data_IF_166880498254
#
_entry.id   IF_166880498254
#
_cell.length_a   1.000
_cell.length_b   1.000
_cell.length_c   1.000
_cell.angle_alpha   90.00
_cell.angle_beta   90.00
_cell.angle_gamma   90.00
#
_symmetry.space_group_name_H-M   'P 1'
#
loop_
_entity.id
_entity.type
_entity.pdbx_description
1 polymer ?
#
# COMPACT_ATOMS: atom_id res chain seq x y z
N UNK A 1 -26.99 7.83 -3.82
CA UNK A 1 -26.18 6.69 -4.05
C UNK A 1 -27.24 6.33 -5.45
N UNK A 2 -26.17 6.80 -6.55
CA UNK A 2 -26.37 6.86 -7.99
C UNK A 2 -26.22 4.84 -8.29
N UNK A 3 -27.03 4.17 -8.31
CA UNK A 3 -27.70 2.79 -9.09
C UNK A 3 -26.63 2.56 -10.56
N UNK A 4 -25.79 2.84 -10.64
CA UNK A 4 -25.01 2.61 -11.78
C UNK A 4 -25.78 1.20 -12.71
N UNK A 5 -26.57 1.38 -13.73
CA UNK A 5 -27.03 0.99 -14.75
C UNK A 5 -26.01 -0.21 -15.70
N UNK A 6 -26.49 -1.44 -16.03
CA UNK A 6 -25.47 -2.42 -16.79
C UNK A 6 -25.13 -1.77 -17.83
N UNK A 7 -25.01 -0.48 -17.92
CA UNK A 7 -24.15 -0.22 -19.59
C UNK A 7 -22.64 0.26 -19.01
N UNK A 8 -21.99 0.31 -17.67
CA UNK A 8 -20.87 0.73 -17.43
C UNK A 8 -20.13 -0.81 -17.41
N UNK A 9 -19.99 -1.78 -17.74
CA UNK A 9 -18.72 -2.47 -18.15
C UNK A 9 -17.88 -1.65 -18.92
N UNK A 10 -18.29 -0.37 -20.07
CA UNK A 10 -17.06 0.60 -20.49
C UNK A 10 -16.44 0.93 -19.09
N UNK A 11 -16.67 1.37 -18.40
CA UNK A 11 -15.97 1.87 -17.30
C UNK A 11 -14.67 0.89 -16.73
N UNK A 12 -15.04 -0.33 -16.63
CA UNK A 12 -13.56 -1.09 -16.97
C UNK A 12 -13.04 -1.35 -18.00
N UNK A 13 -13.73 -1.29 -19.31
CA UNK A 13 -12.82 -1.24 -20.45
C UNK A 13 -11.72 0.44 -20.44
N UNK A 14 -12.55 0.84 -19.93
CA UNK A 14 -11.84 2.49 -20.00
C UNK A 14 -10.89 2.62 -19.26
N UNK A 15 -10.48 1.99 -18.01
CA UNK A 15 -9.40 2.03 -17.07
C UNK A 15 -7.99 1.34 -17.80
N UNK A 16 -6.98 2.64 -18.20
CA UNK A 16 -6.09 2.26 -18.61
C UNK A 16 -5.43 0.86 -17.71
N UNK A 17 -4.03 0.37 -18.37
CA UNK A 17 -3.46 -0.40 -17.58
C UNK A 17 -2.56 0.50 -17.00
N UNK A 18 -2.05 -0.03 -15.50
CA UNK A 18 -2.05 0.99 -14.51
C UNK A 18 -0.74 0.06 -13.80
N UNK A 19 0.48 0.62 -13.12
CA UNK A 19 1.33 0.44 -13.05
C UNK A 19 1.23 0.96 -11.20
N UNK A 20 1.90 0.39 -10.39
CA UNK A 20 1.74 1.42 -9.22
C UNK A 20 4.07 1.91 -9.13
N UNK A 21 4.26 3.02 -8.83
CA UNK A 21 5.16 4.04 -8.61
C UNK A 21 5.70 4.67 -7.75
N UNK A 22 6.31 3.97 -6.87
CA UNK A 22 6.93 4.68 -5.28
C UNK A 22 8.31 5.21 -5.60
N UNK A 23 8.03 6.90 -4.28
CA UNK A 23 9.20 7.60 -5.01
C UNK A 23 9.50 8.34 -3.46
N UNK A 24 10.56 7.73 -3.27
CA UNK A 24 11.28 8.38 -1.32
C UNK A 24 12.11 9.67 -1.92
N UNK A 25 11.26 10.53 -1.29
CA UNK A 25 12.17 12.46 -1.09
C UNK A 25 12.68 12.64 0.41
N UNK A 26 13.51 12.27 1.19
CA UNK A 26 13.88 12.53 2.45
C UNK A 26 12.91 12.33 2.96
N UNK A 27 11.90 12.91 3.34
CA UNK A 27 11.01 12.50 4.55
C UNK A 27 9.76 11.89 4.32
N UNK A 28 9.29 12.29 2.95
CA UNK A 28 8.25 11.28 2.06
C UNK A 28 8.13 10.87 1.04
N UNK A 29 6.52 9.96 0.88
CA UNK A 29 6.80 8.83 -0.28
C UNK A 29 5.85 9.59 -1.21
N UNK A 30 6.20 9.79 -2.20
CA UNK A 30 5.30 9.61 -2.91
C UNK A 30 4.95 8.42 -3.73
N UNK A 31 3.18 8.43 -3.68
CA UNK A 31 2.82 7.26 -4.70
C UNK A 31 2.12 7.62 -5.33
N UNK A 32 2.36 6.55 -6.65
CA UNK A 32 1.51 6.66 -8.01
C UNK A 32 0.57 5.08 -8.46
N UNK A 33 -0.53 5.45 -8.94
CA UNK A 33 -0.91 4.93 -10.04
C UNK A 33 -0.44 5.05 -11.80
N UNK A 34 0.25 4.99 -12.61
CA UNK A 34 0.64 5.55 -13.36
C UNK A 34 0.18 4.51 -14.77
N UNK A 35 -0.13 5.62 -15.43
CA UNK A 35 -0.67 5.45 -17.08
C UNK A 35 0.31 4.60 -18.03
N UNK A 36 0.06 4.08 -19.15
CA UNK A 36 1.34 3.54 -19.97
C UNK A 36 1.59 4.85 -20.70
N UNK A 37 0.90 6.10 -20.70
CA UNK A 37 1.28 7.36 -21.22
C UNK A 37 2.09 8.23 -20.31
N UNK A 38 3.00 7.58 -19.18
CA UNK A 38 3.24 8.70 -18.28
C UNK A 38 2.39 9.73 -17.00
N UNK A 39 0.85 9.42 -17.42
CA UNK A 39 0.06 10.65 -16.43
C UNK A 39 -0.36 9.42 -15.44
N UNK A 40 0.04 10.53 -14.27
CA UNK A 40 -0.58 9.88 -13.27
C UNK A 40 -1.89 9.66 -12.80
N UNK A 41 -2.61 8.33 -12.76
CA UNK A 41 -4.23 8.38 -12.59
C UNK A 41 -4.35 8.39 -11.07
N UNK A 42 -3.90 8.20 -10.38
CA UNK A 42 -3.87 8.41 -8.94
C UNK A 42 -2.57 8.96 -8.36
N UNK A 43 -2.54 9.47 -7.17
CA UNK A 43 -1.40 9.94 -6.62
C UNK A 43 -1.40 10.62 -4.93
N UNK A 44 -0.60 9.79 -4.21
CA UNK A 44 -0.85 10.44 -2.94
C UNK A 44 0.95 10.20 -2.29
N UNK A 45 0.92 11.61 -1.33
CA UNK A 45 2.32 11.99 -0.02
C UNK A 45 1.72 11.10 0.96
N UNK A 46 2.49 10.82 1.75
CA UNK A 46 2.59 10.21 2.87
C UNK A 46 3.66 10.69 3.40
N UNK A 47 4.09 11.25 4.79
CA UNK A 47 5.65 11.35 5.85
C UNK A 47 5.95 9.45 5.78
N UNK A 48 6.74 9.86 5.28
CA UNK A 48 8.07 8.31 5.30
C UNK A 48 7.57 7.48 6.60
N UNK A 49 7.48 7.78 7.70
CA UNK A 49 6.88 6.79 8.94
C UNK A 49 5.55 6.42 8.72
N UNK A 50 5.03 7.47 8.16
CA UNK A 50 3.34 7.47 8.13
C UNK A 50 2.37 6.79 7.51
N UNK A 51 3.29 6.49 6.55
CA UNK A 51 2.54 5.28 5.63
C UNK A 51 2.35 3.63 6.42
N UNK A 52 3.20 3.87 7.10
CA UNK A 52 3.15 1.86 7.62
C UNK A 52 2.31 2.38 8.80
N UNK A 53 1.86 3.22 9.62
CA UNK A 53 0.88 3.47 10.18
C UNK A 53 -0.33 3.56 10.12
N UNK A 54 -0.32 4.38 8.59
CA UNK A 54 -2.15 5.13 8.02
C UNK A 54 -2.31 3.28 7.07
N UNK A 55 -1.72 2.25 6.62
CA UNK A 55 -1.97 1.36 6.46
C UNK A 55 -2.38 0.29 7.81
N UNK A 56 -1.88 0.22 8.97
CA UNK A 56 -2.21 -0.14 9.63
C UNK A 56 -3.77 -0.20 10.30
N UNK A 57 -3.85 1.50 9.98
CA UNK A 57 -5.37 1.64 10.44
C UNK A 57 -6.03 1.98 9.58
N UNK A 58 -5.82 1.22 8.68
CA UNK A 58 -6.83 1.24 6.88
C UNK A 58 -7.80 0.91 7.67
N UNK A 59 -9.41 1.70 7.77
CA UNK A 59 -10.31 1.30 7.64
C UNK A 59 -11.02 0.22 6.55
N UNK A 60 -10.48 0.31 5.20
CA UNK A 60 -11.22 -0.47 4.59
C UNK A 60 -10.15 -1.78 4.35
N UNK A 61 -8.78 -2.09 4.70
CA UNK A 61 -8.08 -3.30 4.47
C UNK A 61 -9.28 -4.37 4.46
N UNK A 62 -10.21 -5.10 5.58
CA UNK A 62 -11.06 -5.88 5.48
C UNK A 62 -11.86 -6.04 4.14
N UNK A 63 -12.25 -5.06 3.99
CA UNK A 63 -12.78 -5.00 2.71
C UNK A 63 -11.97 -5.37 1.26
N UNK A 64 -11.11 -5.10 1.09
CA UNK A 64 -10.15 -5.30 0.49
C UNK A 64 -9.51 -6.39 0.26
N UNK A 65 -9.43 -7.03 1.39
CA UNK A 65 -9.00 -8.77 1.53
C UNK A 65 -10.46 -9.46 1.12
N UNK A 66 -11.54 -9.22 1.80
CA UNK A 66 -12.55 -9.93 1.18
C UNK A 66 -12.75 -9.77 -0.31
N UNK A 67 -12.64 -8.96 -1.07
CA UNK A 67 -12.52 -8.82 -2.20
C UNK A 67 -11.76 -9.57 -3.01
N UNK A 68 -10.95 -9.63 -2.54
CA UNK A 68 -9.83 -10.14 -2.95
C UNK A 68 -10.05 -11.51 -2.85
N UNK A 69 -10.51 -11.76 -2.07
CA UNK A 69 -10.98 -13.63 -1.49
C UNK A 69 -11.90 -13.90 -2.81
N UNK A 70 -12.75 -13.26 -2.81
CA UNK A 70 -13.87 -13.46 -3.93
C UNK A 70 -13.71 -13.32 -5.71
N UNK A 71 -12.09 -12.58 -5.50
CA UNK A 71 -12.31 -12.17 -7.39
C UNK A 71 -11.77 -13.16 -8.43
N UNK A 72 -11.25 -14.65 -7.70
CA UNK A 72 -11.59 -15.58 -8.83
C UNK A 72 -12.61 -15.96 -9.20
N UNK A 73 -13.73 -16.17 -8.23
CA UNK A 73 -15.26 -16.50 -8.84
C UNK A 73 -15.97 -15.48 -9.59
N UNK A 74 -15.61 -14.01 -9.38
CA UNK A 74 -16.01 -13.36 -10.00
C UNK A 74 -15.28 -13.36 -11.44
N UNK A 75 -14.26 -13.47 -11.57
CA UNK A 75 -13.81 -13.48 -13.00
C UNK A 75 -14.14 -14.94 -13.30
N UNK A 76 -14.16 -16.03 -13.03
CA UNK A 76 -15.34 -16.99 -13.74
C UNK A 76 -16.12 -17.09 -13.84
N UNK A 77 -17.09 -16.29 -13.51
CA UNK A 77 -18.67 -15.86 -13.67
C UNK A 77 -18.61 -15.01 -14.68
N UNK A 78 -17.50 -14.56 -14.72
CA UNK A 78 -17.71 -13.45 -16.00
C UNK A 78 -17.67 -13.76 -17.35
N UNK A 79 -16.89 -14.92 -17.07
CA UNK A 79 -16.57 -15.60 -18.37
C UNK A 79 -17.91 -16.13 -18.84
N UNK A 80 -18.54 -17.19 -17.95
CA UNK A 80 -19.61 -17.28 -17.98
C UNK A 80 -20.88 -16.22 -18.48
N UNK A 81 -20.47 -15.27 -18.53
CA UNK A 81 -21.83 -14.30 -19.07
C UNK A 81 -22.61 -13.46 -17.88
N UNK A 82 -22.43 -14.05 -17.14
CA UNK A 82 -23.05 -13.18 -16.10
C UNK A 82 -22.47 -11.70 -15.51
N UNK A 83 -23.38 -11.06 -16.07
CA UNK A 83 -23.27 -9.44 -15.83
C UNK A 83 -23.73 -9.10 -14.31
N UNK A 84 -24.09 -9.86 -13.49
CA UNK A 84 -24.63 -9.35 -12.00
C UNK A 84 -23.20 -8.79 -11.27
N UNK A 85 -22.44 -9.11 -11.71
CA UNK A 85 -20.92 -9.73 -11.35
C UNK A 85 -20.03 -8.29 -11.33
N UNK A 86 -20.27 -8.03 -12.56
CA UNK A 86 -20.16 -6.22 -13.12
C UNK A 86 -20.33 -5.46 -11.87
N UNK A 87 -21.33 -5.56 -11.60
CA UNK A 87 -22.13 -4.45 -10.33
C UNK A 87 -20.80 -4.20 -9.33
N UNK A 88 -20.80 -5.75 -8.89
CA UNK A 88 -19.70 -5.87 -7.77
C UNK A 88 -18.55 -5.55 -7.45
N UNK A 89 -17.89 -5.68 -8.58
CA UNK A 89 -16.65 -5.20 -9.26
C UNK A 89 -16.96 -3.92 -9.46
N UNK A 90 -17.50 -2.77 -10.65
CA UNK A 90 -17.48 -1.47 -10.74
C UNK A 90 -18.08 -1.04 -9.24
N UNK A 91 -18.57 -1.31 -8.07
CA UNK A 91 -19.16 -1.03 -6.97
C UNK A 91 -17.58 -0.88 -6.03
N UNK A 92 -16.37 -2.01 -5.85
CA UNK A 92 -15.43 -2.09 -5.67
C UNK A 92 -14.52 -0.77 -6.19
N UNK A 93 -14.17 -0.84 -7.47
CA UNK A 93 -13.52 0.27 -8.31
C UNK A 93 -14.23 1.38 -8.37
N UNK A 94 -15.23 1.99 -7.84
CA UNK A 94 -15.73 2.82 -7.49
C UNK A 94 -15.41 3.05 -6.11
N UNK A 95 -15.25 2.53 -5.27
CA UNK A 95 -14.82 2.53 -4.00
C UNK A 95 -13.20 2.87 -3.05
N UNK A 96 -12.86 1.72 -4.22
CA UNK A 96 -11.39 2.11 -4.51
C UNK A 96 -10.97 3.64 -5.34
N UNK A 97 -11.81 3.69 -5.85
CA UNK A 97 -11.07 5.19 -6.87
C UNK A 97 -11.84 6.53 -6.51
N UNK A 98 -13.42 6.68 -6.35
CA UNK A 98 -13.79 8.05 -5.88
C UNK A 98 -13.49 8.42 -4.59
N UNK A 99 -13.09 7.56 -3.39
CA UNK A 99 -12.61 8.07 -2.71
C UNK A 99 -11.08 8.76 -2.19
N UNK A 100 -10.31 8.80 -3.22
CA UNK A 100 -9.10 9.17 -3.22
C UNK A 100 -7.99 8.43 -2.10
N UNK A 101 -9.10 7.84 -1.05
CA UNK A 101 -8.96 7.18 0.10
C UNK A 101 -7.86 5.55 -0.58
N UNK A 102 -7.96 5.26 -1.40
CA UNK A 102 -7.16 3.73 -1.24
C UNK A 102 -5.56 4.48 -0.88
N UNK A 103 -5.26 3.54 -0.17
CA UNK A 103 -3.85 3.33 0.37
C UNK A 103 -2.90 2.54 0.04
N UNK A 104 -1.70 3.57 -0.46
CA UNK A 104 -0.35 3.23 -2.03
C UNK A 104 -0.27 1.40 -1.91
N UNK A 105 -0.42 0.54 -0.40
CA UNK A 105 0.33 -0.64 -0.28
C UNK A 105 -0.95 -1.30 -1.08
N UNK A 106 -2.07 -0.75 -2.15
CA UNK A 106 -2.88 -1.70 -2.66
C UNK A 106 -3.08 -1.69 -4.27
N UNK A 107 -2.10 0.09 -4.51
CA UNK A 107 -1.73 0.02 -5.78
C UNK A 107 -1.47 -1.24 -6.67
N UNK A 108 -0.20 -1.53 -6.34
CA UNK A 108 -0.43 -3.00 -7.07
C UNK A 108 -0.92 -3.94 -7.18
N UNK A 109 -2.03 -4.49 -6.34
CA UNK A 109 -3.44 -5.72 -6.33
C UNK A 109 -4.18 -4.83 -7.27
N UNK A 110 -4.33 -3.42 -6.97
CA UNK A 110 -5.36 -2.55 -7.71
C UNK A 110 -5.23 -2.88 -9.60
N UNK A 111 -3.83 -2.31 -9.79
CA UNK A 111 -3.51 -2.26 -11.14
C UNK A 111 -3.44 -4.03 -11.91
N UNK A 112 -3.06 -5.29 -10.90
CA UNK A 112 -3.27 -6.74 -11.22
C UNK A 112 -5.07 -6.91 -11.71
N UNK A 113 -5.68 -6.50 -10.46
CA UNK A 113 -7.12 -6.91 -10.63
C UNK A 113 -7.76 -6.05 -11.69
N UNK A 114 -7.55 -5.04 -12.09
CA UNK A 114 -8.09 -4.42 -13.20
C UNK A 114 -7.60 -5.38 -14.56
N UNK A 115 -6.17 -5.76 -14.74
CA UNK A 115 -5.93 -6.36 -15.77
C UNK A 115 -5.94 -7.96 -16.22
N UNK A 116 -6.66 -8.30 -15.04
CA UNK A 116 -7.02 -9.44 -14.64
C UNK A 116 -8.71 -9.27 -14.86
N UNK A 117 -9.21 -8.55 -14.58
CA UNK A 117 -10.57 -8.50 -15.44
C UNK A 117 -10.97 -8.05 -16.49
N UNK A 118 -10.09 -7.65 -17.21
CA UNK A 118 -10.02 -6.49 -18.42
C UNK A 118 -9.55 -7.98 -19.49
N UNK A 119 -8.26 -8.44 -19.09
CA UNK A 119 -7.95 -9.43 -20.30
C UNK A 119 -8.22 -11.22 -19.58
N UNK A 120 -9.07 -11.23 -18.52
CA UNK A 120 -9.84 -12.65 -18.22
C UNK A 120 -8.70 -13.54 -17.28
N UNK A 121 -8.20 -13.16 -16.70
CA UNK A 121 -7.05 -13.82 -16.12
C UNK A 121 -5.78 -14.08 -16.49
N UNK A 122 -5.16 -13.09 -16.79
CA UNK A 122 -4.16 -12.31 -17.51
C UNK A 122 -3.33 -11.04 -16.47
N UNK A 123 -2.19 -11.03 -16.96
CA UNK A 123 -1.75 -9.78 -16.37
C UNK A 123 -1.66 -8.68 -17.45
N UNK A 124 -1.10 -7.96 -17.46
CA UNK A 124 -0.62 -6.67 -18.70
C UNK A 124 0.66 -7.20 -19.64
N UNK A 125 1.44 -8.42 -19.85
CA UNK A 125 2.33 -9.06 -20.34
C UNK A 125 1.56 -10.40 -20.72
N UNK A 126 0.26 -10.70 -20.91
CA UNK A 126 -0.53 -11.57 -21.58
C UNK A 126 -0.44 -12.98 -20.85
N UNK A 127 0.38 -13.03 -19.63
CA UNK A 127 0.90 -14.34 -19.08
C UNK A 127 -0.74 -14.77 -18.04
N UNK A 128 -1.00 -16.04 -18.06
CA UNK A 128 -2.08 -16.53 -17.19
C UNK A 128 -1.69 -16.39 -15.91
N UNK A 129 -2.73 -15.78 -15.23
CA UNK A 129 -1.94 -15.84 -13.60
C UNK A 129 -2.47 -17.37 -12.98
N UNK A 130 -1.96 -17.84 -12.33
CA UNK A 130 -1.92 -18.50 -11.38
C UNK A 130 -3.51 -19.21 -10.73
N UNK A 131 -3.59 -20.09 -10.58
CA UNK A 131 -4.75 -20.83 -9.69
C UNK A 131 -4.90 -19.96 -8.40
N UNK A 132 -5.58 -19.99 -7.82
CA UNK A 132 -5.61 -18.95 -6.46
C UNK A 132 -5.00 -17.94 -6.28
N UNK A 133 -4.44 -16.90 -7.33
CA UNK A 133 -3.96 -15.91 -7.16
C UNK A 133 -3.97 -14.73 -6.72
N UNK A 134 -5.43 -14.09 -6.58
CA UNK A 134 -6.16 -13.41 -5.30
C UNK A 134 -6.13 -13.95 -4.24
N UNK A 135 -6.59 -15.21 -4.15
CA UNK A 135 -6.24 -15.52 -2.59
C UNK A 135 -5.08 -15.70 -1.88
N UNK A 136 -4.23 -15.92 -3.08
CA UNK A 136 -2.53 -15.51 -2.33
C UNK A 136 -2.28 -15.03 -2.24
N UNK A 137 -2.62 -13.35 -2.68
CA UNK A 137 -2.30 -12.11 -2.78
C UNK A 137 -3.33 -11.74 -1.24
N UNK A 138 -4.53 -11.91 -1.05
CA UNK A 138 -5.28 -12.06 0.09
C UNK A 138 -4.23 -12.57 1.64
N UNK A 139 -3.65 -13.77 1.36
CA UNK A 139 -3.33 -14.05 2.59
C UNK A 139 -1.93 -13.38 2.59
N UNK A 140 -1.07 -12.84 1.32
CA UNK A 140 0.06 -12.25 1.92
C UNK A 140 0.14 -11.30 2.51
N UNK A 141 -1.22 -10.26 1.88
CA UNK A 141 -1.39 -8.77 2.57
C UNK A 141 -2.10 -9.05 3.87
N UNK A 142 -2.60 -10.15 4.15
CA UNK A 142 -2.61 -10.34 6.06
C UNK A 142 -1.43 -10.33 6.63
N UNK A 143 -0.67 -11.49 5.83
CA UNK A 143 0.54 -11.75 6.36
C UNK A 143 1.27 -10.46 6.66
N UNK A 144 1.33 -9.67 5.51
CA UNK A 144 2.16 -8.05 5.46
C UNK A 144 2.07 -7.13 6.71
N UNK A 145 0.30 -6.93 6.78
CA UNK A 145 -0.13 -6.28 8.20
C UNK A 145 0.20 -6.94 9.43
N UNK A 146 0.30 -8.52 9.18
CA UNK A 146 1.29 -8.57 10.89
C UNK A 146 2.52 -7.97 11.06
N UNK A 147 3.43 -8.64 10.13
CA UNK A 147 4.97 -8.44 9.68
C UNK A 147 4.98 -7.16 9.67
N UNK A 148 4.41 -5.46 9.82
CA UNK A 148 4.29 -4.23 9.91
C UNK A 148 3.77 -4.12 11.61
N UNK A 149 2.78 -4.87 12.16
CA UNK A 149 2.51 -4.80 13.30
C UNK A 149 3.53 -5.27 14.50
N UNK A 150 4.35 -6.25 13.94
CA UNK A 150 5.22 -7.11 14.49
C UNK A 150 6.41 -6.67 14.63
N UNK A 151 6.68 -5.26 13.41
CA UNK A 151 8.21 -4.65 13.52
C UNK A 151 8.17 -3.30 14.57
N UNK A 152 6.61 -3.14 14.75
CA UNK A 152 5.94 -1.56 15.41
C UNK A 152 6.10 -2.07 17.16
N UNK A 153 5.60 -3.30 16.95
CA UNK A 153 5.15 -3.40 18.41
C UNK A 153 6.91 -4.03 19.22
N UNK A 154 7.99 -5.03 18.56
CA UNK A 154 8.97 -4.79 18.54
C UNK A 154 9.90 -3.98 19.14
N UNK A 155 9.91 -2.57 18.24
CA UNK A 155 10.23 -1.24 18.29
C UNK A 155 10.19 -0.18 19.39
N UNK A 156 8.25 -0.38 19.88
CA UNK A 156 7.57 0.36 21.01
C UNK A 156 8.64 -0.29 22.65
N UNK A 157 9.32 -1.40 22.48
CA UNK A 157 9.49 -2.05 23.70
C UNK A 157 10.92 -1.42 23.83
N UNK A 158 11.23 -0.92 23.12
CA UNK A 158 13.22 -0.60 22.90
C UNK A 158 13.45 0.50 23.55
N UNK A 159 14.43 0.91 24.39
CA UNK A 159 14.87 2.14 24.47
C UNK A 159 16.00 2.59 24.08
N UNK A 160 17.08 1.93 23.79
CA UNK A 160 18.00 2.01 22.99
C UNK A 160 18.06 2.20 21.46
N UNK A 161 19.20 2.90 21.18
CA UNK A 161 18.88 2.81 19.38
C UNK A 161 19.61 2.24 18.98
N UNK A 162 20.76 1.61 19.47
CA UNK A 162 21.50 0.24 19.20
C UNK A 162 20.47 -1.06 18.86
N UNK A 163 19.41 -1.20 19.67
CA UNK A 163 18.86 -2.28 19.82
C UNK A 163 17.21 -1.95 18.43
N UNK A 164 16.86 -0.28 17.88
CA UNK A 164 16.10 -0.72 17.26
C UNK A 164 16.65 -1.70 15.07
N UNK A 165 18.51 -1.50 15.59
CA UNK A 165 19.14 -1.64 14.28
C UNK A 165 19.03 -3.25 14.25
N UNK A 166 18.61 -3.77 15.59
CA UNK A 166 18.42 -5.44 15.95
C UNK A 166 17.01 -5.24 15.58
N UNK A 167 16.20 -5.30 15.86
CA UNK A 167 14.42 -5.13 16.14
C UNK A 167 14.61 -5.20 14.08
N UNK A 168 14.78 -4.31 13.34
CA UNK A 168 14.87 -4.33 11.83
C UNK A 168 15.36 -5.43 11.22
N UNK A 169 16.49 -5.78 11.48
CA UNK A 169 17.19 -7.53 11.13
C UNK A 169 16.25 -8.65 11.66
N UNK A 170 15.86 -8.37 12.64
CA UNK A 170 15.20 -9.87 13.40
C UNK A 170 13.80 -9.80 12.50
N UNK A 171 13.25 -9.09 12.48
CA UNK A 171 11.55 -8.57 11.38
C UNK A 171 11.83 -8.62 9.88
N UNK A 172 12.50 -7.89 9.72
CA UNK A 172 12.41 -7.04 8.65
C UNK A 172 13.67 -7.90 6.97
N UNK A 173 14.54 -8.11 8.08
CA UNK A 173 15.52 -9.66 7.20
C UNK A 173 15.68 -10.98 7.25
N UNK A 174 14.88 -11.56 7.03
CA UNK A 174 14.45 -12.68 7.57
C UNK A 174 15.06 -13.46 6.27
N UNK A 175 13.92 -13.07 5.15
CA UNK A 175 14.49 -13.41 3.76
C UNK A 175 15.05 -11.93 2.94
N UNK A 176 16.13 -12.19 2.31
CA UNK A 176 16.08 -11.00 1.25
C UNK A 176 15.18 -10.68 0.47
N UNK A 177 14.36 -9.91 0.25
CA UNK A 177 13.78 -9.61 -0.94
C UNK A 177 14.19 -8.82 -2.14
N UNK A 178 14.29 -9.53 -2.97
CA UNK A 178 14.75 -8.54 -4.30
C UNK A 178 13.92 -7.53 -4.69
N UNK A 179 14.09 -6.13 -4.62
CA UNK A 179 13.24 -5.08 -5.37
C UNK A 179 13.39 -5.50 -6.53
N UNK A 180 12.59 -6.09 -7.18
CA UNK A 180 13.31 -6.15 -8.94
C UNK A 180 13.26 -5.32 -9.85
N UNK A 181 12.45 -4.38 -9.87
CA UNK A 181 12.37 -3.23 -10.43
C UNK A 181 12.50 -1.55 -9.73
N UNK A 182 13.93 -1.61 -9.58
CA UNK A 182 14.12 -0.30 -9.18
C UNK A 182 15.17 0.73 -10.33
N UNK A 183 14.66 1.78 -10.25
CA UNK A 183 15.00 2.52 -11.25
C UNK A 183 16.11 3.88 -10.86
N UNK A 184 16.81 4.02 -11.58
CA UNK A 184 17.69 5.71 -11.10
C UNK A 184 16.87 5.90 -11.79
N UNK A 185 16.10 7.49 -11.91
CA UNK A 185 15.27 8.72 -12.22
C UNK A 185 16.79 10.11 -11.84
N UNK A 186 16.61 10.34 -13.11
CA UNK A 186 17.64 12.05 -13.21
C UNK A 186 16.11 12.94 -12.74
N UNK A 187 15.54 13.64 -11.62
CA UNK A 187 14.48 14.43 -11.57
C UNK A 187 15.30 16.00 -12.10
N UNK A 188 14.67 17.09 -12.43
CA UNK A 188 15.03 18.39 -13.22
C UNK A 188 16.28 19.11 -12.77
N UNK A 189 16.19 18.61 -10.79
CA UNK A 189 16.97 19.08 -10.18
C UNK A 189 18.42 18.24 -10.05
N UNK A 190 18.66 17.83 -10.80
CA UNK A 190 19.55 17.04 -10.82
C UNK A 190 20.00 16.22 -9.91
N UNK A 191 18.99 15.81 -8.94
CA UNK A 191 19.11 14.45 -7.76
C UNK A 191 18.83 13.45 -8.51
N UNK A 192 19.79 12.20 -7.92
CA UNK A 192 19.58 10.88 -8.53
C UNK A 192 18.49 10.11 -7.62
N UNK A 193 17.16 10.15 -7.72
CA UNK A 193 15.99 9.97 -7.14
C UNK A 193 16.09 7.89 -7.62
N UNK A 194 16.09 7.38 -6.47
CA UNK A 194 15.58 5.99 -6.73
C UNK A 194 14.09 6.13 -6.35
N UNK A 195 13.36 5.24 -7.65
CA UNK A 195 12.24 4.85 -8.39
C UNK A 195 11.87 3.12 -7.79
N UNK A 196 11.01 3.13 -7.65
CA UNK A 196 10.55 1.63 -7.87
C UNK A 196 9.28 1.15 -8.09
N UNK A 197 8.89 0.29 -9.21
CA UNK A 197 7.69 0.24 -9.63
C UNK A 197 7.30 -1.54 -8.91
N UNK A 198 6.59 -1.23 -7.62
CA UNK A 198 6.34 -2.72 -7.40
C UNK A 198 5.29 -3.37 -7.93
N UNK A 199 5.50 -4.58 -8.09
CA UNK A 199 4.40 -5.54 -8.87
C UNK A 199 3.35 -6.40 -7.19
N UNK A 200 4.24 -6.50 -5.98
CA UNK A 200 2.88 -6.80 -5.06
C UNK A 200 3.63 -5.92 -3.21
N UNK A 201 2.74 -5.65 -3.08
CA UNK A 201 2.57 -4.53 -1.68
C UNK A 201 3.73 -5.23 -0.48
N UNK A 202 4.53 -5.85 -0.66
CA UNK A 202 5.98 -6.72 -0.38
C UNK A 202 6.91 -5.89 -0.52
N UNK A 203 7.03 -6.02 -1.83
CA UNK A 203 8.20 -5.06 -2.72
C UNK A 203 7.93 -3.40 -2.02
N UNK A 204 7.01 -2.94 -1.65
CA UNK A 204 6.44 -1.33 -1.26
C UNK A 204 7.34 -1.35 0.34
N UNK A 205 6.80 -2.65 0.83
CA UNK A 205 7.33 -2.63 2.45
C UNK A 205 8.55 -2.55 2.21
N UNK A 206 9.46 -3.84 1.74
CA UNK A 206 10.69 -3.82 1.71
C UNK A 206 11.49 -2.92 1.59
N UNK A 207 10.82 -1.64 0.39
CA UNK A 207 11.80 -0.46 -0.12
C UNK A 207 11.74 0.58 1.24
N UNK A 208 10.50 0.61 2.06
CA UNK A 208 10.19 1.22 2.75
C UNK A 208 11.43 0.87 4.06
N UNK A 209 11.31 -0.12 4.01
CA UNK A 209 11.90 -0.85 5.58
C UNK A 209 13.69 -0.43 4.94
N UNK A 210 14.09 -0.38 3.86
CA UNK A 210 15.23 -0.06 3.76
C UNK A 210 15.63 1.66 3.93
N UNK A 211 14.57 2.48 3.34
CA UNK A 211 14.66 3.80 3.50
C UNK A 211 14.58 3.75 5.47
N UNK A 212 13.38 3.39 6.67
CA UNK A 212 13.72 3.44 7.48
C UNK A 212 14.80 3.19 8.35
N UNK A 213 15.45 2.31 7.76
CA UNK A 213 17.16 1.72 8.79
C UNK A 213 17.59 2.81 7.90
N UNK A 214 17.68 3.35 6.56
CA UNK A 214 18.77 4.49 6.67
C UNK A 214 18.36 5.89 6.62
N UNK A 215 17.16 6.62 7.24
CA UNK A 215 17.23 7.42 8.31
C UNK A 215 16.76 7.37 9.94
N UNK A 216 16.97 5.98 10.15
CA UNK A 216 17.24 5.93 11.53
C UNK A 216 15.28 5.67 12.24
N UNK A 217 14.72 5.58 11.14
CA UNK A 217 13.23 5.43 11.64
C UNK A 217 12.80 5.04 12.78
N UNK A 218 11.88 5.22 13.94
CA UNK A 218 11.61 4.58 15.24
C UNK A 218 10.16 5.02 15.38
N UNK A 219 9.42 3.91 15.90
CA UNK A 219 8.07 3.91 15.82
C UNK A 219 8.24 3.13 17.21
N UNK A 220 7.30 4.34 17.67
CA UNK A 220 6.51 4.05 19.45
C UNK A 220 4.97 4.41 19.21
N UNK A 221 4.59 3.75 20.39
CA UNK A 221 3.16 3.73 21.10
C UNK A 221 3.03 4.68 21.41
N UNK A 222 1.86 5.95 21.49
CA UNK A 222 1.36 7.03 22.32
C UNK A 222 1.10 6.56 23.25
N UNK A 223 1.29 7.13 24.49
CA UNK A 223 0.81 6.95 26.12
C UNK A 223 -0.54 7.64 26.30
N UNK A 224 -0.83 8.49 25.70
CA UNK A 224 -2.07 9.16 25.56
C UNK A 224 -3.32 8.18 24.52
N UNK A 225 -2.76 8.13 23.52
CA UNK A 225 -4.17 7.79 22.10
C UNK A 225 -3.33 6.11 22.19
N UNK A 226 -2.56 5.88 22.42
CA UNK A 226 -2.17 4.47 22.37
C UNK A 226 -1.98 4.13 21.05
N UNK A 227 -2.32 4.63 20.17
CA UNK A 227 -1.91 4.57 18.33
C UNK A 227 -0.61 4.87 17.92
N UNK A 228 0.16 4.08 17.21
CA UNK A 228 1.82 3.96 17.07
C UNK A 228 2.13 5.70 16.38
N UNK A 229 3.31 6.52 16.40
CA UNK A 229 3.53 7.17 15.69
C UNK A 229 5.06 7.06 15.57
N UNK A 230 5.25 7.55 14.33
CA UNK A 230 7.29 7.69 13.95
C UNK A 230 8.11 8.73 14.25
N UNK A 231 9.22 8.66 14.71
CA UNK A 231 10.30 9.43 14.95
C UNK A 231 11.54 9.55 14.40
N UNK A 232 12.35 10.06 14.00
CA UNK A 232 13.98 10.56 13.85
C UNK A 232 14.15 10.65 15.19
N UNK A 233 15.60 10.74 15.43
CA UNK A 233 16.53 10.89 16.09
C UNK A 233 17.03 10.52 17.42
N UNK A 234 17.58 11.54 18.06
CA UNK A 234 18.06 10.29 19.71
C UNK A 234 16.93 10.70 20.42
N UNK A 235 15.89 11.33 20.44
CA UNK A 235 14.87 11.87 21.79
C UNK A 235 14.31 10.61 21.62
N UNK A 236 13.35 10.22 22.53
CA UNK A 236 12.50 9.41 23.26
C UNK A 236 11.13 9.97 23.71
N UNK A 237 10.61 10.73 22.33
CA UNK A 237 9.07 11.35 22.90
C UNK A 237 8.16 9.81 23.18
N UNK A 238 7.66 10.38 24.35
CA UNK A 238 5.96 9.93 24.59
C UNK A 238 4.56 10.02 24.00
N UNK A 239 4.62 10.77 23.44
CA UNK A 239 3.61 11.03 22.97
C UNK A 239 3.69 11.73 21.21
N UNK A 240 2.58 11.36 20.70
CA UNK A 240 2.52 11.76 19.43
C UNK A 240 1.61 13.00 18.94
N UNK A 241 2.41 13.78 17.69
CA UNK A 241 2.02 15.29 17.64
C UNK A 241 0.35 15.59 17.20
N UNK A 242 -0.56 14.30 17.29
CA UNK A 242 -1.76 14.50 17.06
C UNK A 242 -2.67 15.71 17.93
N UNK A 243 -3.42 16.06 16.94
CA UNK A 243 -4.23 16.93 17.65
C UNK A 243 -5.38 16.04 18.40
N UNK A 244 -5.95 16.56 19.90
CA UNK A 244 -6.94 15.64 20.45
C UNK A 244 -8.04 16.37 19.43
N UNK A 245 -8.95 15.76 18.94
CA UNK A 245 -10.33 16.32 18.68
C UNK A 245 -11.17 16.91 19.93
N UNK A 246 -11.31 18.38 20.25
CA UNK A 246 -12.32 18.85 21.48
C UNK A 246 -11.52 19.21 22.32
N UNK A 247 -10.01 18.67 22.52
CA UNK A 247 -9.32 19.33 23.83
C UNK A 247 -8.63 20.78 23.29
N UNK A 248 -8.27 21.45 21.69
CA UNK A 248 -7.80 22.38 21.46
C UNK A 248 -6.34 22.66 21.61
N UNK A 249 -5.41 21.48 22.50
CA UNK A 249 -4.13 21.36 22.93
C UNK A 249 -3.42 20.44 21.80
N UNK A 250 -2.40 20.74 21.21
CA UNK A 250 -1.23 19.66 21.23
C UNK A 250 -1.15 19.56 22.59
N UNK A 251 -0.44 17.98 22.94
CA UNK A 251 -0.10 16.72 23.65
C UNK A 251 1.03 17.38 23.74
N UNK A 252 1.07 18.33 24.15
CA UNK A 252 3.18 18.81 24.69
C UNK A 252 4.21 17.94 25.26
N UNK A 253 5.34 18.21 24.11
CA UNK A 253 6.26 16.85 24.08
C UNK A 253 6.39 16.42 25.74
#
# INVERSE_FOLDING_TARGET
MKIIHGEDVSFLASIPTLTAKILVKERTVQCALMKLDGEAYVQREYELGGIAIDFLYDPFFEQIVGFLEVSEDLVCQIKKGDKSVWTRFSVFAEVMYNKGDMHAFYYPLFAQVVDAFRFGMRNAEGDLLEDNFFCNQATELKQLKEKVVALLDAQDNVEEIEDVAHCYQRVAFQKPVQITNVYAEILLDAELTMVVYPQVPEEIWNYLLTCYVTVGMRFKRCEHCKRFFATTGRGNPKFCERMIEGMGRLVDR
#
